data_IF_408996662959
#
_entry.id   IF_408996662959
#
_cell.length_a   1.000
_cell.length_b   1.000
_cell.length_c   1.000
_cell.angle_alpha   90.00
_cell.angle_beta   90.00
_cell.angle_gamma   90.00
#
_symmetry.space_group_name_H-M   'P 1'
#
loop_
_entity.id
_entity.type
_entity.pdbx_description
1 polymer ?
#
# COMPACT_ATOMS: atom_id res chain seq x y z
N UNK A 1 8.14 1.49 -13.57
CA UNK A 1 7.30 0.52 -14.17
C UNK A 1 6.57 -0.13 -13.10
N UNK A 2 5.42 0.41 -13.04
CA UNK A 2 4.62 -0.62 -12.17
C UNK A 2 4.32 -2.13 -12.35
N UNK A 3 4.85 -3.10 -11.33
CA UNK A 3 4.97 -4.44 -10.81
C UNK A 3 3.17 -5.04 -11.60
N UNK A 4 2.81 -6.31 -12.00
CA UNK A 4 1.79 -6.60 -12.27
C UNK A 4 1.33 -7.03 -11.28
N UNK A 5 -0.34 -7.43 -10.35
CA UNK A 5 -0.29 -7.97 -8.99
C UNK A 5 -0.80 -9.22 -9.59
N UNK A 6 -0.18 -10.10 -8.91
CA UNK A 6 -0.47 -11.89 -8.67
C UNK A 6 -1.18 -11.74 -7.73
N UNK A 7 -3.12 -11.83 -8.70
CA UNK A 7 -3.65 -12.46 -8.09
C UNK A 7 -3.99 -13.75 -7.24
N UNK A 8 -3.17 -14.96 -7.75
CA UNK A 8 -3.43 -16.31 -7.38
C UNK A 8 -2.82 -16.16 -5.98
N UNK A 9 -1.45 -15.68 -5.92
CA UNK A 9 -0.38 -15.52 -5.03
C UNK A 9 -0.75 -14.80 -3.88
N UNK A 10 -1.55 -13.68 -4.40
CA UNK A 10 -2.17 -12.79 -3.26
C UNK A 10 -3.27 -13.85 -2.47
N UNK A 11 -4.20 -14.41 -2.86
CA UNK A 11 -5.18 -15.00 -2.59
C UNK A 11 -5.15 -16.24 -1.59
N UNK A 12 -3.68 -17.09 -2.14
CA UNK A 12 -3.04 -18.03 -1.45
C UNK A 12 -2.77 -17.49 -0.16
N UNK A 13 -2.05 -16.80 -0.11
CA UNK A 13 -1.17 -15.93 1.14
C UNK A 13 -2.39 -15.42 2.03
N UNK A 14 -3.46 -14.89 1.42
CA UNK A 14 -4.56 -14.56 2.44
C UNK A 14 -5.36 -15.59 3.20
N UNK A 15 -5.55 -16.59 2.50
CA UNK A 15 -6.00 -17.70 3.58
C UNK A 15 -4.67 -18.59 3.61
N UNK A 16 -3.58 -18.42 3.72
CA UNK A 16 -2.35 -19.22 4.43
C UNK A 16 -2.32 -18.41 6.14
N UNK A 17 -2.63 -17.24 6.05
CA UNK A 17 -2.22 -15.95 7.04
C UNK A 17 -3.97 -15.56 7.61
N UNK A 18 -5.27 -16.07 7.22
CA UNK A 18 -6.14 -15.34 7.38
C UNK A 18 -6.19 -14.64 7.77
N UNK A 19 -6.35 -13.69 6.39
CA UNK A 19 -6.23 -12.66 6.47
C UNK A 19 -7.35 -11.68 6.75
N UNK A 20 -7.06 -9.77 7.11
CA UNK A 20 -8.26 -9.33 7.93
C UNK A 20 -8.71 -8.13 7.01
N UNK A 21 -9.49 -8.07 6.62
CA UNK A 21 -9.85 -6.31 6.01
C UNK A 21 -9.14 -5.23 6.11
N UNK A 22 -9.21 -5.15 7.58
CA UNK A 22 -9.37 -4.04 8.58
C UNK A 22 -7.26 -3.79 8.71
N UNK A 23 -6.18 -4.76 8.72
CA UNK A 23 -5.23 -4.97 8.54
C UNK A 23 -3.89 -5.18 8.03
N UNK A 24 -4.11 -4.59 6.92
CA UNK A 24 -3.45 -4.74 5.59
C UNK A 24 -1.90 -4.70 6.38
N UNK A 25 -1.15 -4.12 6.89
CA UNK A 25 -0.01 -4.49 7.16
C UNK A 25 0.73 -5.68 8.47
N UNK A 26 -0.74 -5.76 9.36
CA UNK A 26 0.09 -7.31 9.59
C UNK A 26 0.02 -8.58 8.86
N UNK A 27 -1.10 -8.55 7.87
CA UNK A 27 -1.40 -9.32 6.82
C UNK A 27 -0.17 -9.09 5.94
N UNK A 28 0.25 -8.35 5.67
CA UNK A 28 1.64 -7.96 4.66
C UNK A 28 2.86 -8.67 5.82
N UNK A 29 2.77 -8.06 6.49
CA UNK A 29 3.86 -9.11 7.67
C UNK A 29 3.61 -10.36 7.79
N UNK A 30 2.85 -11.01 8.04
CA UNK A 30 2.38 -12.52 8.19
C UNK A 30 2.71 -13.22 6.71
N UNK A 31 2.78 -12.46 5.86
CA UNK A 31 2.41 -12.91 4.28
C UNK A 31 4.36 -13.07 3.94
N UNK A 32 5.32 -11.57 4.58
CA UNK A 32 6.43 -11.46 4.39
C UNK A 32 7.05 -12.64 5.32
N UNK A 33 6.69 -12.92 6.18
CA UNK A 33 7.26 -14.27 7.15
C UNK A 33 7.01 -15.56 6.46
N UNK A 34 6.21 -15.77 5.27
CA UNK A 34 5.83 -16.97 4.73
C UNK A 34 6.63 -17.11 3.41
N UNK A 35 7.00 -15.59 2.81
CA UNK A 35 7.63 -15.60 1.71
C UNK A 35 9.26 -15.67 1.32
N UNK A 36 9.81 -16.89 1.16
CA UNK A 36 11.52 -16.20 0.98
C UNK A 36 11.56 -14.94 -0.44
N UNK A 37 12.59 -14.45 -0.74
CA UNK A 37 12.88 -13.38 -1.72
C UNK A 37 11.76 -12.25 -1.66
N UNK A 38 11.07 -12.43 -0.60
CA UNK A 38 10.46 -10.78 -0.84
C UNK A 38 10.76 -9.87 -0.13
N UNK A 39 10.29 -8.53 -0.79
CA UNK A 39 10.38 -7.34 0.10
C UNK A 39 8.86 -6.76 0.64
N UNK A 40 8.92 -6.52 1.96
CA UNK A 40 7.99 -6.00 2.44
C UNK A 40 7.46 -4.71 1.84
N UNK A 41 6.46 -4.09 1.85
CA UNK A 41 6.29 -2.63 1.20
C UNK A 41 5.53 -1.59 1.93
N UNK A 42 5.67 -0.88 2.58
CA UNK A 42 4.39 0.16 2.84
C UNK A 42 4.26 1.51 2.26
N UNK A 43 3.14 1.58 2.02
CA UNK A 43 2.49 3.09 1.14
C UNK A 43 1.49 3.34 1.14
N UNK A 44 0.94 3.82 -0.10
CA UNK A 44 -0.85 4.11 -0.23
C UNK A 44 -0.99 3.38 -1.54
N UNK A 45 -2.53 2.81 -1.32
CA UNK A 45 -2.88 2.37 -1.97
C UNK A 45 -4.31 3.23 -2.63
N UNK A 46 -4.83 3.12 -3.57
CA UNK A 46 -5.52 4.15 -4.13
C UNK A 46 -6.00 3.24 -5.57
N UNK A 47 -7.41 3.54 -5.08
CA UNK A 47 -8.43 2.93 -6.70
C UNK A 47 -9.56 3.96 -6.72
N UNK A 48 -10.27 3.54 -8.16
CA UNK A 48 -11.88 4.71 -8.18
C UNK A 48 -12.61 4.08 -7.41
N UNK A 49 -12.92 4.83 -6.11
CA UNK A 49 -13.98 4.63 -4.97
C UNK A 49 -14.07 6.14 -4.02
N UNK A 50 -15.29 6.25 -4.20
CA UNK A 50 -15.31 7.69 -3.45
C UNK A 50 -15.38 7.30 -1.59
N UNK A 51 -14.55 7.63 -0.88
CA UNK A 51 -13.98 9.08 -1.21
C UNK A 51 -12.56 8.68 -1.37
N UNK A 52 -12.17 9.60 -2.69
CA UNK A 52 -10.87 9.86 -3.73
C UNK A 52 -10.20 9.91 -2.38
N UNK A 53 -9.31 9.28 -1.82
CA UNK A 53 -8.10 9.28 -0.60
C UNK A 53 -7.57 8.10 -0.45
N UNK A 54 -6.08 8.65 -0.55
CA UNK A 54 -4.82 7.73 -0.24
C UNK A 54 -5.03 6.91 1.23
N UNK A 55 -5.18 5.40 0.76
CA UNK A 55 -5.47 5.10 1.93
C UNK A 55 -3.87 3.82 2.61
N UNK A 56 -3.78 3.91 3.37
CA UNK A 56 -2.34 3.69 3.85
C UNK A 56 -2.25 2.16 3.78
N UNK A 57 -1.46 1.46 3.62
CA UNK A 57 -1.53 -0.33 2.77
C UNK A 57 0.30 -0.80 2.78
N UNK A 58 -0.01 -1.77 3.40
CA UNK A 58 0.95 -2.71 3.24
C UNK A 58 1.09 -3.90 1.89
N UNK A 59 1.82 -4.28 1.51
CA UNK A 59 2.21 -5.60 0.53
C UNK A 59 3.32 -5.98 0.29
N UNK A 60 3.65 -6.91 -0.15
CA UNK A 60 4.90 -7.45 -0.25
C UNK A 60 5.32 -7.12 -2.31
N UNK A 61 6.56 -6.95 -2.50
CA UNK A 61 6.99 -7.06 -3.52
C UNK A 61 7.97 -7.81 -4.31
N UNK A 62 7.91 -9.04 -4.54
CA UNK A 62 8.80 -9.69 -5.17
C UNK A 62 9.43 -9.23 -6.41
N UNK A 63 10.46 -10.26 -6.95
CA UNK A 63 10.78 -9.52 -8.66
C UNK A 63 10.22 -9.19 -9.38
N UNK A 64 9.02 -9.97 -9.87
CA UNK A 64 8.34 -9.56 -11.29
C UNK A 64 6.97 -9.20 -10.82
N UNK A 65 6.24 -9.10 -9.52
CA UNK A 65 5.18 -9.13 -9.48
C UNK A 65 5.01 -7.81 -8.14
N UNK A 66 3.84 -7.78 -7.66
CA UNK A 66 3.19 -7.42 -6.71
C UNK A 66 2.62 -8.74 -5.66
N UNK A 67 2.09 -8.71 -4.13
CA UNK A 67 1.64 -10.13 -3.93
C UNK A 67 0.96 -8.86 -2.59
N UNK A 68 -0.88 -8.47 -2.61
CA UNK A 68 -1.11 -7.82 -1.58
C UNK A 68 -2.05 -8.98 -0.64
N UNK A 69 -1.97 -9.84 0.29
CA UNK A 69 -2.80 -10.33 0.91
C UNK A 69 -3.76 -9.98 1.52
N UNK A 70 -4.43 -8.52 1.10
CA UNK A 70 -5.40 -8.25 1.76
C UNK A 70 -6.41 -7.90 0.94
N UNK A 71 -6.33 -7.91 -0.62
CA UNK A 71 -6.45 -8.20 -2.11
C UNK A 71 -7.68 -8.92 -2.10
N UNK A 72 -8.53 -10.01 -1.39
CA UNK A 72 -9.61 -10.57 -1.50
C UNK A 72 -10.54 -10.20 -0.57
N UNK A 73 -10.37 -9.07 0.20
CA UNK A 73 -10.93 -8.57 0.82
C UNK A 73 -11.89 -6.63 0.67
N UNK A 74 -10.74 -6.92 -0.46
CA UNK A 74 -11.43 -5.18 -1.50
C UNK A 74 -12.52 -5.33 -2.43
N UNK A 75 -12.86 -7.02 -3.16
CA UNK A 75 -13.39 -7.08 -3.70
C UNK A 75 -13.52 -6.42 -4.85
N UNK A 76 -12.51 -5.81 -5.40
CA UNK A 76 -12.66 -4.50 -6.42
C UNK A 76 -11.68 -5.17 -7.99
N UNK A 77 -11.57 -4.76 -8.62
CA UNK A 77 -10.46 -5.08 -10.06
C UNK A 77 -9.00 -4.86 -9.78
N UNK A 78 -8.36 -5.92 -9.52
CA UNK A 78 -6.55 -5.02 -10.00
C UNK A 78 -6.42 -4.31 -10.49
N UNK A 79 -6.81 -4.09 -11.59
CA UNK A 79 -6.12 -2.92 -12.51
C UNK A 79 -6.76 -2.04 -12.20
N UNK A 80 -7.90 -1.52 -11.61
CA UNK A 80 -8.16 -0.57 -10.67
C UNK A 80 -7.17 0.02 -9.45
N UNK A 81 -6.53 -0.79 -8.60
CA UNK A 81 -5.36 -0.67 -7.62
C UNK A 81 -4.05 -0.08 -8.19
N UNK A 82 -4.00 1.39 -7.62
CA UNK A 82 -2.56 1.65 -7.55
C UNK A 82 -1.84 2.14 -6.78
N UNK A 83 -0.98 0.78 -6.45
CA UNK A 83 0.01 1.32 -5.37
C UNK A 83 1.30 2.17 -5.76
N UNK A 84 1.53 2.87 -4.68
CA UNK A 84 2.39 3.64 -4.27
C UNK A 84 3.27 3.42 -3.23
N UNK A 85 4.59 3.10 -3.63
CA UNK A 85 5.57 2.53 -2.36
C UNK A 85 6.11 3.31 -1.72
N UNK A 86 6.19 4.00 -0.24
CA UNK A 86 6.53 4.66 0.60
C UNK A 86 8.31 4.74 0.82
N UNK A 87 8.30 3.04 1.45
CA UNK A 87 9.32 2.15 1.94
C UNK A 87 9.40 0.77 1.78
N UNK A 88 10.71 0.31 1.53
CA UNK A 88 10.49 -0.75 1.21
C UNK A 88 11.73 -1.44 2.38
N UNK A 89 11.27 -2.58 3.07
CA UNK A 89 12.00 -3.49 4.02
C UNK A 89 12.47 -4.99 3.42
N UNK A 90 13.80 -5.49 3.94
CA UNK A 90 13.63 -6.61 3.87
C UNK A 90 13.02 -7.81 5.05
N UNK A 91 12.78 -8.65 5.08
CA UNK A 91 12.40 -9.34 6.45
C UNK A 91 12.96 -8.78 7.74
N UNK A 92 14.15 -9.27 7.42
CA UNK A 92 15.61 -9.00 8.59
C UNK A 92 15.37 -7.42 9.47
N UNK A 93 15.29 -6.34 8.35
CA UNK A 93 14.75 -5.42 9.23
C UNK A 93 13.91 -5.28 9.70
N UNK A 94 12.26 -5.78 8.94
CA UNK A 94 11.58 -5.66 9.35
C UNK A 94 10.74 -6.38 10.79
N UNK A 95 11.72 -7.59 10.58
CA UNK A 95 11.30 -8.15 12.14
C UNK A 95 11.66 -7.24 13.06
N UNK A 96 13.39 -6.94 12.98
CA UNK A 96 13.92 -6.09 14.26
C UNK A 96 13.65 -4.96 14.63
N UNK A 97 12.98 -4.15 13.66
CA UNK A 97 12.08 -3.25 13.64
C UNK A 97 11.10 -3.48 14.49
N UNK A 98 10.03 -4.44 14.09
CA UNK A 98 9.06 -4.76 14.69
C UNK A 98 9.57 -5.37 16.24
N UNK A 99 10.12 -6.01 16.54
CA UNK A 99 11.11 -6.37 17.94
C UNK A 99 11.21 -5.51 18.75
N UNK A 100 12.19 -4.62 18.37
CA UNK A 100 12.40 -3.19 18.87
C UNK A 100 10.67 -2.74 19.23
N UNK A 101 9.90 -2.42 18.48
CA UNK A 101 9.11 -1.38 18.98
C UNK A 101 8.22 -2.13 19.94
N UNK A 102 8.13 -3.26 19.84
CA UNK A 102 7.56 -4.32 21.19
C UNK A 102 7.81 -4.15 21.97
N UNK A 103 9.49 -4.31 22.26
CA UNK A 103 10.10 -4.12 23.66
C UNK A 103 10.21 -3.12 24.17
N UNK A 104 10.04 -1.91 23.08
CA UNK A 104 9.99 -0.77 23.93
C UNK A 104 8.30 -0.14 24.83
N UNK A 105 7.45 -0.93 23.40
CA UNK A 105 6.22 -0.19 23.82
C UNK A 105 5.26 -1.95 23.52
N UNK A 106 5.39 -2.71 25.05
CA UNK A 106 4.62 -3.96 24.17
C UNK A 106 3.08 -4.10 24.19
N UNK A 107 2.32 -2.75 24.55
CA UNK A 107 1.20 -2.29 24.36
C UNK A 107 0.44 -1.61 23.20
N UNK A 108 1.55 -1.05 22.37
CA UNK A 108 1.33 -0.33 20.75
C UNK A 108 1.64 -1.45 19.80
N UNK A 109 0.66 -0.97 19.07
CA UNK A 109 0.46 -1.34 17.63
C UNK A 109 2.20 -0.98 17.14
N UNK A 110 3.06 -2.57 16.98
CA UNK A 110 4.42 -2.40 16.13
C UNK A 110 4.66 -2.00 14.65
N UNK A 111 3.16 -1.92 13.70
CA UNK A 111 3.10 -1.59 12.63
C UNK A 111 2.24 -0.56 12.29
N UNK A 112 1.92 0.11 11.45
CA UNK A 112 3.65 0.35 9.92
C UNK A 112 4.36 0.53 11.34
N UNK A 113 6.03 0.17 9.95
CA UNK A 113 7.18 0.84 10.62
C UNK A 113 7.67 2.25 9.79
N UNK A 114 7.87 3.21 10.78
CA UNK A 114 7.70 4.26 10.22
C UNK A 114 9.43 4.80 10.28
N UNK A 115 10.21 5.44 8.96
CA UNK A 115 11.17 5.61 8.82
C UNK A 115 11.51 7.15 9.84
N UNK A 116 12.35 7.85 10.34
CA UNK A 116 12.62 8.44 11.58
C UNK A 116 12.11 9.12 11.48
N UNK A 117 11.36 9.81 12.72
CA UNK A 117 10.46 10.59 12.88
C UNK A 117 10.56 11.85 12.58
N UNK A 118 9.56 12.42 11.67
CA UNK A 118 9.45 13.60 10.60
C UNK A 118 10.16 15.07 11.85
N UNK A 119 11.18 16.01 11.15
CA UNK A 119 11.92 16.96 11.65
C UNK A 119 10.71 17.96 12.01
N UNK A 120 10.47 18.23 13.23
CA UNK A 120 9.48 18.97 13.75
C UNK A 120 10.13 20.64 12.90
N UNK A 121 8.49 21.06 11.90
CA UNK A 121 8.63 22.25 11.64
C UNK A 121 7.02 22.61 11.68
N UNK A 122 6.57 22.88 12.12
CA UNK A 122 4.85 23.52 12.06
C UNK A 122 3.52 22.89 11.43
N UNK A 123 2.62 21.67 12.27
CA UNK A 123 1.25 21.84 11.61
C UNK A 123 1.01 20.88 11.11
N UNK A 124 1.59 20.06 10.20
CA UNK A 124 1.06 19.22 9.23
C UNK A 124 2.10 18.29 8.92
N UNK A 125 2.46 17.30 9.82
CA UNK A 125 3.82 16.41 9.89
C UNK A 125 3.21 14.86 10.08
N UNK A 126 3.47 14.51 8.62
CA UNK A 126 3.43 12.89 8.02
C UNK A 126 3.94 12.34 8.79
N UNK A 127 3.57 11.29 9.40
CA UNK A 127 5.13 10.16 9.97
C UNK A 127 5.08 9.33 8.70
N UNK A 128 7.06 9.63 8.63
CA UNK A 128 7.54 8.37 7.86
C UNK A 128 8.40 9.10 6.56
N UNK A 129 9.22 10.18 7.12
CA UNK A 129 10.13 10.90 6.01
C UNK A 129 9.84 11.24 4.91
N UNK A 130 11.03 11.46 4.39
CA UNK A 130 10.39 12.35 2.78
C UNK A 130 9.93 11.45 1.91
N UNK A 131 10.44 10.24 1.86
CA UNK A 131 10.00 9.15 0.76
C UNK A 131 8.40 8.90 1.30
N UNK A 132 7.93 8.83 2.34
CA UNK A 132 6.04 8.86 2.46
C UNK A 132 5.63 9.69 2.35
N UNK A 133 6.09 11.29 2.46
CA UNK A 133 5.29 12.64 1.80
C UNK A 133 5.57 12.64 0.50
N UNK A 134 7.02 12.36 -0.28
CA UNK A 134 6.25 11.96 -1.80
C UNK A 134 5.48 10.80 -2.28
N UNK A 135 5.29 9.53 -1.87
CA UNK A 135 4.22 8.79 -2.00
C UNK A 135 3.23 9.14 -1.72
N UNK A 136 2.58 9.76 -0.46
CA UNK A 136 1.24 10.52 -0.59
C UNK A 136 0.72 11.70 -1.63
N UNK A 137 2.08 12.27 -1.70
CA UNK A 137 1.62 13.49 -2.75
C UNK A 137 1.36 12.61 -4.34
N UNK A 138 2.36 11.90 -4.40
CA UNK A 138 1.33 10.96 -5.73
C UNK A 138 0.36 10.47 -5.46
N UNK A 139 -0.17 9.71 -4.65
CA UNK A 139 -1.34 9.24 -4.61
C UNK A 139 -2.55 9.79 -4.24
N UNK A 140 -2.14 10.85 -3.51
CA UNK A 140 -2.90 12.32 -4.05
C UNK A 140 -3.47 12.81 -5.33
N UNK A 141 -2.43 12.71 -5.75
CA UNK A 141 -1.86 13.47 -7.77
C UNK A 141 -3.55 12.42 -8.41
N UNK A 142 -2.87 11.17 -8.16
CA UNK A 142 -3.91 9.74 -8.75
C UNK A 142 -5.13 9.97 -8.39
N UNK A 143 -5.55 10.25 -6.91
CA UNK A 143 -7.18 10.34 -6.69
C UNK A 143 -7.46 11.95 -7.19
N UNK A 144 -7.29 12.93 -7.50
CA UNK A 144 -7.54 14.24 -8.27
C UNK A 144 -7.94 13.59 -9.50
N UNK A 145 -6.97 12.80 -10.63
CA UNK A 145 -7.29 12.51 -11.73
C UNK A 145 -8.11 11.91 -11.86
N UNK A 146 -8.22 10.08 -10.34
CA UNK A 146 -9.60 9.55 -10.76
C UNK A 146 -10.53 10.55 -10.40
N UNK A 147 -10.96 11.31 -9.87
CA UNK A 147 -11.97 12.29 -9.55
C UNK A 147 -12.35 13.46 -10.68
N UNK A 148 -11.28 13.57 -11.64
CA UNK A 148 -11.80 14.30 -12.93
C UNK A 148 -12.89 13.89 -13.10
N UNK A 149 -14.24 14.43 -13.85
CA UNK A 149 -15.41 14.19 -14.72
C UNK A 149 -15.05 13.27 -15.95
N UNK A 150 -15.33 12.37 -16.51
CA UNK A 150 -14.26 11.62 -17.56
C UNK A 150 -15.19 13.28 -18.27
N UNK A 151 -14.48 13.73 -19.22
CA UNK A 151 -14.72 14.18 -20.82
C UNK A 151 -15.52 13.24 -21.51
N UNK A 152 -16.93 13.47 -21.56
CA UNK A 152 -18.08 13.04 -22.48
C UNK A 152 -17.09 13.33 -23.86
N UNK A 153 -15.88 12.47 -24.59
CA UNK A 153 -16.04 12.91 -26.05
C UNK A 153 -16.99 12.03 -26.86
N UNK A 154 -18.00 12.83 -27.15
CA UNK A 154 -18.95 12.80 -28.46
C UNK A 154 -18.36 13.24 -28.87
N UNK A 155 -17.92 12.02 -29.77
CA UNK A 155 -17.69 11.84 -31.16
C UNK A 155 -19.26 11.41 -31.96
N UNK A 156 -20.03 12.57 -31.94
CA UNK A 156 -20.68 12.75 -33.07
C UNK A 156 -20.14 13.15 -34.32
N UNK A 157 -20.24 12.06 -34.69
CA UNK A 157 -20.77 12.15 -36.62
C UNK A 157 -21.57 13.39 -37.04
N UNK A 158 -20.36 14.08 -37.60
CA UNK A 158 -21.43 15.23 -38.47
C UNK A 158 -21.53 14.58 -40.16
N UNK A 159 -22.38 14.27 -40.13
CA UNK A 159 -22.87 13.99 -41.79
C UNK A 159 -23.75 15.52 -42.69
N UNK A 160 -22.86 15.86 -43.84
CA UNK A 160 -23.39 16.89 -44.72
C UNK A 160 -23.18 16.09 -46.14
#
# INVERSE_FOLDING_TARGET
MSKPLDETLSTELSKRIKSKAKTPFDNAYKAALLTEGCMYVQGFLVWDDQPYKPIEHGWLELDNCIVDPTLPHFNKNPQELYYFPAQRLTIKKLIAAVEEAQEDYPEDDALPVYDALPHEYYGNVMMGGKNYSEAYNEAQAKCKELNKPKKKTNLESEPT
#
